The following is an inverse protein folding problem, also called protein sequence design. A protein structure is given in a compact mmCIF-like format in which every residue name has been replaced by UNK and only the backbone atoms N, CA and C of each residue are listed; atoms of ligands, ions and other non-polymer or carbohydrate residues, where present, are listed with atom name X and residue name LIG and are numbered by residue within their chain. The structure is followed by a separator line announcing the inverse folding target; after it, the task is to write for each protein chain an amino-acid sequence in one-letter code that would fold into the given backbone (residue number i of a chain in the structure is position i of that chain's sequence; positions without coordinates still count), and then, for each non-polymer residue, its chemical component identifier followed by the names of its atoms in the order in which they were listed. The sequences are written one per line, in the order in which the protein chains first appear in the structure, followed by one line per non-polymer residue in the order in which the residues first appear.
data_IF_338030550420
#
_entry.id   IF_338030550420
#
_cell.length_a   1.000
_cell.length_b   1.000
_cell.length_c   1.000
_cell.angle_alpha   90.00
_cell.angle_beta   90.00
_cell.angle_gamma   90.00
#
_symmetry.space_group_name_H-M   'P 1'
#
loop_
_entity.id
_entity.type
_entity.pdbx_description
1 polymer ?
#
# COMPACT_ATOMS: atom_id res chain seq x y z
N UNK A 1 14.95 -56.58 -42.35
CA UNK A 1 13.94 -55.80 -41.98
C UNK A 1 13.73 -55.41 -40.32
N UNK A 2 13.76 -54.36 -39.68
CA UNK A 2 12.83 -53.70 -38.66
C UNK A 2 13.96 -54.19 -37.55
N UNK A 3 15.47 -53.67 -37.29
CA UNK A 3 15.62 -52.81 -36.58
C UNK A 3 14.71 -51.29 -36.67
N UNK A 4 14.77 -50.54 -35.43
CA UNK A 4 14.02 -49.75 -35.06
C UNK A 4 12.50 -50.36 -33.96
N UNK A 5 12.40 -50.49 -32.80
CA UNK A 5 11.46 -50.18 -31.41
C UNK A 5 12.18 -50.15 -30.50
N UNK A 6 13.53 -49.67 -29.92
CA UNK A 6 14.06 -49.34 -28.57
C UNK A 6 14.75 -47.95 -28.13
N UNK A 7 14.38 -46.94 -28.88
CA UNK A 7 14.93 -45.56 -29.19
C UNK A 7 13.51 -44.20 -28.35
N UNK A 8 12.28 -44.93 -28.61
CA UNK A 8 11.14 -43.95 -28.30
C UNK A 8 10.71 -44.11 -26.77
N UNK A 9 11.49 -43.64 -25.96
CA UNK A 9 10.75 -44.02 -24.55
C UNK A 9 11.97 -42.67 -23.46
N UNK A 10 13.09 -42.29 -24.13
CA UNK A 10 14.08 -41.75 -23.29
C UNK A 10 13.78 -40.20 -23.35
N UNK A 11 13.32 -39.67 -24.34
CA UNK A 11 12.66 -38.02 -24.77
C UNK A 11 11.62 -37.47 -24.74
N UNK A 12 10.93 -37.62 -23.19
CA UNK A 12 10.20 -36.56 -22.75
C UNK A 12 9.64 -36.23 -21.48
N UNK A 13 11.08 -36.18 -20.53
CA UNK A 13 11.50 -35.51 -19.03
C UNK A 13 12.02 -34.28 -19.11
N UNK A 14 12.63 -34.16 -20.21
CA UNK A 14 13.53 -32.94 -19.54
C UNK A 14 13.45 -31.68 -21.17
N UNK A 15 12.10 -31.62 -20.91
CA UNK A 15 11.18 -30.38 -21.43
C UNK A 15 10.61 -29.93 -20.31
N UNK A 16 10.91 -29.80 -19.15
CA UNK A 16 10.05 -28.57 -18.24
C UNK A 16 11.16 -28.93 -16.96
N UNK A 17 12.76 -29.08 -17.01
CA UNK A 17 13.49 -27.60 -16.55
C UNK A 17 14.10 -26.75 -17.20
N UNK A 18 12.97 -25.13 -17.26
CA UNK A 18 13.24 -24.24 -17.94
C UNK A 18 13.76 -23.57 -16.14
N UNK A 19 15.28 -22.97 -15.95
CA UNK A 19 15.39 -23.17 -14.53
C UNK A 19 14.81 -22.12 -13.79
N UNK A 20 14.17 -22.63 -12.46
CA UNK A 20 13.39 -22.01 -11.06
C UNK A 20 14.49 -21.65 -10.55
N UNK A 21 15.91 -21.54 -10.98
CA UNK A 21 17.01 -21.04 -10.21
C UNK A 21 16.61 -19.64 -10.36
N UNK A 22 16.88 -18.71 -9.21
CA UNK A 22 16.40 -17.47 -8.81
C UNK A 22 17.66 -16.97 -7.81
N UNK A 23 18.10 -15.65 -8.56
CA UNK A 23 19.19 -15.03 -7.59
C UNK A 23 18.43 -14.17 -6.46
N UNK A 24 19.18 -14.08 -5.71
CA UNK A 24 18.76 -13.31 -4.15
C UNK A 24 19.72 -12.39 -3.65
N UNK A 25 19.67 -10.82 -3.94
CA UNK A 25 21.04 -9.92 -3.07
C UNK A 25 20.03 -9.29 -2.09
N UNK A 26 21.05 -9.49 -0.82
CA UNK A 26 20.35 -9.11 0.39
C UNK A 26 21.32 -8.01 0.80
N UNK A 27 20.91 -7.63 2.14
CA UNK A 27 21.85 -6.89 2.80
C UNK A 27 23.46 -7.05 2.58
N UNK A 28 23.75 -5.62 3.13
CA UNK A 28 24.92 -5.37 2.48
C UNK A 28 25.74 -4.55 4.32
N UNK A 29 27.32 -5.64 4.44
CA UNK A 29 27.91 -4.97 6.13
C UNK A 29 29.19 -4.74 6.03
N UNK A 30 29.70 -3.83 6.59
CA UNK A 30 31.16 -4.00 6.92
C UNK A 30 31.74 -5.25 7.24
N UNK A 31 33.00 -5.64 6.44
CA UNK A 31 34.15 -6.82 6.22
C UNK A 31 34.62 -6.85 7.52
N UNK A 32 34.50 -5.70 8.70
CA UNK A 32 34.46 -6.23 10.16
C UNK A 32 33.10 -6.74 10.62
N UNK A 33 32.32 -7.09 10.44
CA UNK A 33 30.68 -7.91 10.61
C UNK A 33 30.33 -8.56 9.87
N UNK A 34 31.37 -9.41 8.68
CA UNK A 34 31.03 -10.70 8.34
C UNK A 34 30.85 -11.73 8.71
N UNK A 35 30.99 -11.79 10.06
CA UNK A 35 29.97 -13.16 11.40
C UNK A 35 28.95 -12.75 11.14
N UNK A 36 28.40 -11.49 11.29
CA UNK A 36 26.65 -11.20 11.26
C UNK A 36 26.01 -11.49 9.80
N UNK A 37 27.04 -11.16 9.19
CA UNK A 37 26.77 -11.55 7.29
C UNK A 37 26.25 -13.04 7.48
N UNK A 38 26.93 -14.22 7.89
CA UNK A 38 26.82 -15.36 7.44
C UNK A 38 25.81 -15.68 8.58
N UNK A 39 25.50 -15.21 9.98
CA UNK A 39 24.67 -15.66 10.81
C UNK A 39 23.08 -15.02 9.91
N UNK A 40 23.27 -13.90 9.15
CA UNK A 40 21.82 -13.74 8.54
C UNK A 40 21.56 -14.34 6.77
N UNK A 41 22.87 -14.66 6.45
CA UNK A 41 22.91 -15.83 5.40
C UNK A 41 22.24 -16.87 5.74
N UNK A 42 22.57 -18.02 7.26
CA UNK A 42 22.23 -18.73 7.33
C UNK A 42 20.58 -18.88 7.79
N UNK A 43 20.24 -17.69 8.61
CA UNK A 43 18.77 -17.83 9.14
C UNK A 43 17.56 -17.55 7.45
N UNK A 44 18.43 -16.49 6.29
CA UNK A 44 17.48 -16.50 5.57
C UNK A 44 17.88 -17.42 4.68
N UNK A 45 18.52 -18.99 4.42
CA UNK A 45 18.39 -19.85 3.63
C UNK A 45 17.53 -20.61 4.78
N UNK A 46 17.68 -21.02 6.15
CA UNK A 46 16.71 -22.25 6.76
C UNK A 46 15.27 -21.48 6.23
N UNK A 47 14.89 -20.47 6.05
CA UNK A 47 13.85 -19.74 5.80
C UNK A 47 13.15 -20.50 4.67
N UNK A 48 14.52 -20.41 3.54
CA UNK A 48 13.88 -20.63 2.19
C UNK A 48 13.96 -21.98 2.09
N UNK A 49 14.71 -22.33 2.67
CA UNK A 49 14.56 -24.44 3.04
C UNK A 49 13.50 -24.58 3.75
N UNK A 50 12.82 -24.19 4.49
CA UNK A 50 11.48 -24.62 5.12
C UNK A 50 10.32 -24.48 4.06
N UNK A 51 10.23 -24.02 2.72
CA UNK A 51 9.20 -23.96 1.79
C UNK A 51 9.55 -25.49 0.68
N UNK A 52 8.38 -25.85 0.84
CA UNK A 52 8.43 -26.95 0.12
C UNK A 52 8.80 -26.84 -1.45
N UNK A 53 9.57 -28.05 -1.99
CA UNK A 53 10.41 -27.89 -3.48
C UNK A 53 11.23 -26.58 -3.24
N UNK A 54 11.38 -25.70 -2.13
CA UNK A 54 12.30 -24.91 -2.20
C UNK A 54 13.79 -25.41 -2.01
N UNK A 55 14.84 -24.56 -2.42
CA UNK A 55 16.46 -24.90 -1.53
C UNK A 55 17.28 -23.94 -2.11
N UNK A 56 18.52 -23.60 -1.19
CA UNK A 56 19.49 -22.98 -1.26
C UNK A 56 20.52 -23.80 -1.92
N UNK A 57 21.12 -23.26 -3.37
CA UNK A 57 21.72 -24.01 -4.23
C UNK A 57 23.20 -23.50 -3.59
N UNK A 58 23.56 -22.03 -4.03
CA UNK A 58 24.84 -21.47 -3.77
C UNK A 58 24.63 -20.44 -3.22
N UNK A 59 25.56 -19.92 -2.10
CA UNK A 59 25.40 -18.65 -1.75
C UNK A 59 26.68 -18.23 -0.57
N UNK A 60 26.27 -17.22 -0.16
CA UNK A 60 27.06 -17.11 1.40
C UNK A 60 27.44 -15.38 1.32
N UNK A 61 28.00 -14.93 2.39
CA UNK A 61 28.64 -13.39 2.41
C UNK A 61 29.43 -13.51 1.57
N UNK A 62 29.37 -12.24 0.09
CA UNK A 62 30.42 -12.50 -0.79
C UNK A 62 31.04 -10.86 -0.85
N UNK A 63 32.23 -10.66 -1.09
CA UNK A 63 32.78 -9.27 -0.97
C UNK A 63 31.95 -8.50 -2.39
N UNK A 64 31.64 -7.82 -1.46
CA UNK A 64 30.88 -6.12 -2.41
C UNK A 64 31.78 -4.70 -2.11
N UNK A 65 32.74 -4.49 -2.79
CA UNK A 65 33.77 -3.73 -2.76
C UNK A 65 35.00 -3.81 -2.15
N UNK A 66 35.84 -2.77 -1.62
CA UNK A 66 36.99 -3.46 -1.04
C UNK A 66 36.89 -3.50 0.37
N UNK A 67 35.71 -3.16 1.10
CA UNK A 67 35.38 -2.82 2.68
C UNK A 67 33.87 -3.88 3.32
N UNK A 68 33.48 -3.78 2.02
CA UNK A 68 31.92 -4.73 2.34
C UNK A 68 31.46 -5.73 1.72
N UNK A 69 30.90 -6.76 2.73
CA UNK A 69 30.05 -8.12 2.04
C UNK A 69 28.65 -7.91 1.50
N UNK A 70 28.25 -8.41 0.83
CA UNK A 70 26.74 -8.57 0.72
C UNK A 70 26.34 -10.34 0.85
N UNK A 71 24.70 -10.30 0.95
CA UNK A 71 24.29 -11.97 1.05
C UNK A 71 24.33 -11.91 -0.19
N UNK A 72 24.19 -12.83 -0.77
CA UNK A 72 24.24 -13.35 -2.40
C UNK A 72 23.81 -15.04 -2.22
N UNK A 73 22.76 -15.13 -2.99
CA UNK A 73 22.32 -16.61 -3.11
C UNK A 73 21.43 -17.04 -4.50
N UNK A 74 21.59 -17.76 -4.58
CA UNK A 74 21.15 -18.73 -5.96
C UNK A 74 19.53 -20.30 -5.00
N UNK A 75 19.00 -19.84 -5.02
CA UNK A 75 17.87 -20.53 -4.69
C UNK A 75 17.30 -20.90 -6.17
N UNK A 76 16.70 -22.26 -5.52
CA UNK A 76 14.92 -22.87 -6.47
C UNK A 76 14.08 -22.75 -5.49
N UNK A 77 13.34 -22.89 -6.07
CA UNK A 77 11.43 -22.71 -5.72
C UNK A 77 10.60 -23.07 -6.54
N UNK A 78 9.14 -23.10 -6.39
CA UNK A 78 8.38 -23.36 -6.97
C UNK A 78 7.75 -22.16 -8.11
N UNK A 79 7.30 -22.15 -9.05
CA UNK A 79 7.22 -21.16 -10.33
C UNK A 79 6.14 -19.87 -9.50
N UNK A 80 5.31 -20.32 -8.51
CA UNK A 80 4.57 -19.56 -7.74
C UNK A 80 4.98 -18.49 -6.68
N UNK A 81 6.61 -19.65 -6.36
CA UNK A 81 7.21 -18.97 -5.02
C UNK A 81 8.40 -17.80 -5.54
N UNK A 82 8.38 -16.75 -5.08
CA UNK A 82 9.21 -16.08 -5.12
C UNK A 82 9.57 -14.68 -3.84
N UNK A 83 10.77 -14.41 -3.87
CA UNK A 83 11.47 -13.35 -3.06
C UNK A 83 10.73 -12.17 -3.90
N UNK A 84 9.64 -11.58 -3.02
CA UNK A 84 8.88 -10.19 -3.61
C UNK A 84 9.91 -9.56 -2.48
N UNK A 85 9.64 -8.03 -2.89
CA UNK A 85 10.96 -7.08 -2.47
C UNK A 85 9.80 -5.63 -2.41
N UNK A 86 9.70 -4.98 -1.55
CA UNK A 86 9.36 -3.52 -0.93
C UNK A 86 10.61 -2.44 -0.38
N UNK A 87 10.41 -1.33 -1.32
CA UNK A 87 11.61 -0.40 -1.36
C UNK A 87 11.01 0.70 -0.56
N UNK A 88 11.43 1.25 0.22
CA UNK A 88 10.78 2.70 0.28
C UNK A 88 12.25 3.96 1.10
N UNK A 89 12.30 4.84 0.39
CA UNK A 89 12.92 6.25 0.60
C UNK A 89 12.57 6.83 2.21
N UNK A 90 13.23 6.81 3.35
CA UNK A 90 13.42 7.43 4.22
C UNK A 90 14.12 9.00 4.27
N UNK A 91 13.92 9.81 4.93
CA UNK A 91 14.34 11.03 5.01
C UNK A 91 15.79 11.02 5.64
N UNK A 92 15.85 9.83 6.67
CA UNK A 92 17.24 9.90 7.48
C UNK A 92 17.73 8.48 7.45
N UNK A 93 18.57 7.82 7.51
CA UNK A 93 19.20 6.52 7.93
C UNK A 93 18.51 5.98 8.72
N UNK A 94 18.48 6.87 10.35
CA UNK A 94 18.25 6.20 11.64
C UNK A 94 16.42 5.79 11.55
N UNK A 95 15.61 6.74 10.90
CA UNK A 95 14.23 6.28 10.89
C UNK A 95 13.88 5.06 9.88
N UNK A 96 14.89 4.91 9.13
CA UNK A 96 14.97 3.59 8.29
C UNK A 96 15.39 2.60 9.14
N UNK A 97 16.31 3.01 9.55
CA UNK A 97 16.56 1.47 10.58
C UNK A 97 15.56 1.47 12.11
N UNK A 98 15.03 2.62 12.02
CA UNK A 98 13.66 2.17 13.39
C UNK A 98 12.98 1.68 12.22
N UNK A 99 12.75 1.91 11.56
CA UNK A 99 11.72 0.64 10.49
C UNK A 99 11.74 -0.44 10.38
N UNK A 100 13.29 -0.93 10.08
CA UNK A 100 13.91 -1.83 9.76
C UNK A 100 13.45 -2.67 11.17
N UNK A 101 13.85 -2.61 12.09
CA UNK A 101 13.63 -2.90 13.38
C UNK A 101 12.28 -3.45 13.72
N UNK A 102 11.55 -2.57 13.68
CA UNK A 102 10.28 -2.95 13.74
C UNK A 102 9.53 -4.34 12.72
N UNK A 103 9.52 -4.34 11.81
CA UNK A 103 9.01 -4.60 10.29
C UNK A 103 9.40 -6.60 10.56
N UNK A 104 10.35 -6.99 11.49
CA UNK A 104 10.06 -8.35 11.82
C UNK A 104 8.95 -8.43 12.83
N UNK A 105 8.64 -7.83 13.81
CA UNK A 105 7.51 -7.60 14.68
C UNK A 105 6.02 -7.44 14.20
N UNK A 106 6.39 -6.89 12.98
CA UNK A 106 4.81 -6.49 12.00
C UNK A 106 4.68 -7.82 11.34
N UNK A 107 5.40 -8.09 10.95
CA UNK A 107 5.55 -9.62 9.62
C UNK A 107 5.46 -10.95 10.69
N UNK A 108 5.83 -11.08 12.02
CA UNK A 108 5.27 -12.23 12.57
C UNK A 108 3.98 -12.22 12.88
N UNK A 109 3.26 -11.07 12.74
CA UNK A 109 0.97 -11.37 12.76
C UNK A 109 0.67 -11.69 11.69
N UNK A 110 1.48 -11.68 10.19
CA UNK A 110 1.21 -11.99 8.86
C UNK A 110 1.30 -13.58 8.65
N UNK A 111 0.60 -13.68 7.71
CA UNK A 111 0.63 -15.48 7.24
C UNK A 111 2.29 -15.57 6.30
N UNK A 112 2.36 -14.68 5.89
CA UNK A 112 3.96 -14.03 4.57
C UNK A 112 4.54 -14.91 5.27
N UNK A 113 5.80 -15.44 4.98
CA UNK A 113 7.19 -16.15 5.50
C UNK A 113 8.11 -14.32 5.31
N UNK A 114 8.89 -13.57 6.56
CA UNK A 114 9.74 -13.08 6.71
C UNK A 114 10.91 -13.34 5.76
N UNK A 115 11.50 -12.66 4.94
CA UNK A 115 13.07 -12.95 4.77
C UNK A 115 14.20 -12.07 5.14
N UNK A 116 13.87 -10.64 4.91
CA UNK A 116 14.99 -9.80 5.41
C UNK A 116 14.23 -7.87 6.08
N UNK A 117 14.51 -7.57 6.43
CA UNK A 117 14.44 -6.26 7.10
C UNK A 117 15.37 -5.20 7.10
N UNK A 118 15.85 -4.50 6.06
CA UNK A 118 16.88 -3.65 6.21
C UNK A 118 17.68 -2.32 5.66
N UNK A 119 18.12 -1.42 6.16
CA UNK A 119 18.56 -0.54 5.59
C UNK A 119 19.73 -0.48 4.70
N UNK A 120 19.58 0.44 3.10
CA UNK A 120 21.07 0.41 2.58
C UNK A 120 21.16 2.21 2.60
N UNK A 121 21.64 2.75 3.58
CA UNK A 121 21.70 4.07 4.00
C UNK A 121 20.54 4.77 4.23
N UNK A 122 19.76 5.38 3.26
CA UNK A 122 18.06 6.03 3.87
C UNK A 122 16.95 4.75 3.07
N UNK A 123 17.63 3.92 2.22
CA UNK A 123 16.04 3.08 1.60
C UNK A 123 16.26 1.89 2.39
N UNK A 124 15.34 1.81 2.90
CA UNK A 124 14.53 0.44 3.42
C UNK A 124 14.01 -0.61 2.08
N UNK A 125 14.54 -1.59 2.68
CA UNK A 125 14.47 -3.00 1.78
C UNK A 125 13.94 -3.28 3.00
N UNK A 126 12.40 -4.37 2.21
CA UNK A 126 11.47 -5.41 2.99
C UNK A 126 11.33 -6.96 2.15
N UNK A 127 12.07 -7.88 2.65
CA UNK A 127 11.90 -9.03 1.66
C UNK A 127 10.68 -9.83 2.13
N UNK A 128 9.83 -10.97 1.56
CA UNK A 128 8.80 -11.73 2.27
C UNK A 128 8.43 -12.59 1.38
N UNK A 129 7.97 -13.58 1.37
CA UNK A 129 7.56 -14.66 0.42
C UNK A 129 5.31 -14.30 0.86
N UNK A 130 5.14 -14.20 -0.36
CA UNK A 130 3.63 -14.31 -0.74
C UNK A 130 2.85 -15.65 -0.30
N UNK A 131 2.35 -15.79 0.64
CA UNK A 131 1.45 -17.38 0.49
C UNK A 131 0.21 -16.62 0.56
N UNK A 132 -0.32 -15.59 0.50
CA UNK A 132 -1.77 -15.20 0.77
C UNK A 132 -1.89 -14.40 -0.81
N UNK A 133 -1.39 -14.37 -1.73
CA UNK A 133 -1.84 -13.50 -2.97
C UNK A 133 -2.60 -12.19 -2.69
N UNK A 134 -1.39 -11.55 -1.32
CA UNK A 134 -1.27 -9.94 -1.04
C UNK A 134 -0.75 -9.11 -2.08
N UNK A 135 -1.37 -8.30 -2.10
CA UNK A 135 -0.57 -6.68 -2.86
C UNK A 135 -0.24 -5.81 -1.82
N UNK A 136 0.74 -5.08 -2.18
CA UNK A 136 1.36 -3.74 -1.07
C UNK A 136 0.64 -3.15 -1.81
N UNK A 137 -0.17 -1.86 -1.08
CA UNK A 137 -0.79 -0.78 -1.36
C UNK A 137 -0.65 0.73 -0.18
N UNK A 138 -0.25 1.61 -1.06
CA UNK A 138 -0.40 3.14 -0.75
C UNK A 138 -1.70 3.66 0.03
N UNK A 139 -2.39 3.87 1.06
CA UNK A 139 -3.10 4.78 1.13
C UNK A 139 -2.84 6.10 0.53
N UNK A 140 -3.53 6.50 -0.60
CA UNK A 140 -2.92 7.93 -0.95
C UNK A 140 -3.35 9.22 -0.10
N UNK A 141 -3.64 8.96 1.04
CA UNK A 141 -4.63 10.26 1.92
C UNK A 141 -4.39 11.60 1.56
N UNK A 142 -2.93 11.81 1.12
CA UNK A 142 -3.06 13.31 1.05
C UNK A 142 -3.63 14.61 1.72
N UNK A 143 -3.56 13.67 3.36
CA UNK A 143 -4.22 14.73 4.47
C UNK A 143 -2.50 15.72 5.07
N UNK A 144 -3.01 16.81 5.56
CA UNK A 144 -1.98 17.55 5.86
C UNK A 144 -2.19 18.22 7.27
N UNK A 145 -1.27 17.81 8.35
CA UNK A 145 -1.27 18.41 9.55
C UNK A 145 -0.74 19.26 10.39
N UNK A 146 -0.52 20.49 11.10
CA UNK A 146 0.35 21.25 11.59
C UNK A 146 0.79 20.58 12.60
N UNK A 147 0.63 19.54 13.10
CA UNK A 147 1.75 18.67 14.09
C UNK A 147 1.87 17.40 13.70
N UNK A 148 3.23 16.86 14.16
CA UNK A 148 3.39 15.57 14.01
C UNK A 148 2.55 14.99 15.02
N UNK A 149 2.06 14.69 16.04
CA UNK A 149 1.09 14.13 17.06
C UNK A 149 -0.41 14.11 16.35
N UNK A 150 -1.31 15.22 15.21
CA UNK A 150 -2.05 15.24 14.67
C UNK A 150 -2.22 14.02 13.84
N UNK A 151 -1.13 14.43 12.77
CA UNK A 151 -0.59 13.33 11.71
C UNK A 151 -0.59 11.75 12.61
N UNK A 152 -0.11 11.74 13.56
CA UNK A 152 0.26 10.27 14.23
C UNK A 152 -1.19 9.55 15.10
N UNK A 153 -1.72 10.61 15.51
CA UNK A 153 -3.27 10.11 16.00
C UNK A 153 -4.54 9.45 14.70
N UNK A 154 -4.51 10.64 13.51
CA UNK A 154 -4.71 10.01 12.71
C UNK A 154 -4.43 8.57 12.37
N UNK A 155 -2.83 8.08 11.90
CA UNK A 155 -2.78 7.22 11.63
C UNK A 155 -3.06 5.69 12.51
N UNK A 156 -2.60 6.12 13.65
CA UNK A 156 -3.23 5.07 14.93
C UNK A 156 -4.33 4.93 14.30
N UNK A 157 -5.58 5.50 14.14
CA UNK A 157 -6.98 5.21 13.81
C UNK A 157 -7.17 4.27 12.38
N UNK A 158 -6.08 4.34 11.44
CA UNK A 158 -6.13 4.14 10.34
C UNK A 158 -5.01 2.50 10.49
N UNK A 159 -4.56 2.64 11.54
CA UNK A 159 -3.42 1.16 11.47
C UNK A 159 -4.99 0.33 11.72
N UNK A 160 -5.89 0.84 13.39
CA UNK A 160 -6.57 -0.22 13.42
C UNK A 160 -7.55 -0.43 12.88
N UNK A 161 -8.20 0.19 11.97
CA UNK A 161 -9.38 0.18 10.15
C UNK A 161 -8.53 -1.07 9.56
N UNK A 162 -7.09 -0.94 9.44
CA UNK A 162 -6.48 -2.08 8.50
C UNK A 162 -6.57 -3.25 9.77
N UNK A 163 -6.21 -3.16 10.59
CA UNK A 163 -5.90 -4.72 11.52
C UNK A 163 -7.32 -5.07 11.21
N UNK A 164 -8.48 -4.14 12.05
CA UNK A 164 -9.76 -4.89 11.72
C UNK A 164 -9.82 -5.72 10.12
N UNK A 165 -9.48 -5.18 9.11
CA UNK A 165 -9.89 -6.01 8.13
C UNK A 165 -9.10 -7.26 7.98
N UNK A 166 -7.98 -7.70 8.56
CA UNK A 166 -6.84 -8.77 8.59
C UNK A 166 -5.94 -8.46 7.89
N UNK A 167 -5.84 -6.88 7.38
CA UNK A 167 -4.38 -6.12 6.46
C UNK A 167 -3.26 -5.93 7.50
N UNK A 168 -2.11 -6.26 6.89
CA UNK A 168 -0.81 -5.62 7.86
C UNK A 168 -0.67 -4.44 7.30
N UNK A 169 -0.19 -3.51 8.26
CA UNK A 169 0.34 -2.04 8.14
C UNK A 169 1.70 -2.21 8.15
N UNK A 170 2.42 -1.65 6.99
CA UNK A 170 3.82 -1.72 6.23
C UNK A 170 4.54 -0.62 6.94
N UNK A 171 4.27 0.58 6.21
CA UNK A 171 4.63 1.78 7.06
C UNK A 171 3.49 2.45 7.41
N UNK A 172 3.89 3.21 8.52
CA UNK A 172 3.06 4.49 9.29
C UNK A 172 3.71 5.52 9.97
N UNK A 173 4.10 6.64 9.14
CA UNK A 173 4.73 7.76 9.38
C UNK A 173 4.34 9.12 9.31
N UNK A 174 4.90 10.44 9.84
CA UNK A 174 4.53 11.37 9.31
C UNK A 174 5.62 12.00 9.12
N UNK A 175 5.68 12.21 7.47
CA UNK A 175 6.81 13.08 6.31
C UNK A 175 6.67 14.88 6.85
N UNK A 176 7.53 15.47 7.61
CA UNK A 176 7.87 16.77 7.31
C UNK A 176 7.87 17.32 5.91
N UNK A 177 7.09 18.41 6.02
CA UNK A 177 7.31 19.17 4.74
C UNK A 177 7.75 20.64 5.05
N UNK A 178 7.81 21.59 4.04
CA UNK A 178 7.75 23.24 4.51
C UNK A 178 6.78 23.31 3.00
N UNK A 179 5.75 24.26 3.18
CA UNK A 179 5.14 25.50 2.54
C UNK A 179 6.38 26.13 2.02
N UNK A 180 5.69 26.70 0.71
CA UNK A 180 6.38 27.91 -0.07
C UNK A 180 6.37 29.14 1.13
N UNK A 181 5.42 29.29 1.66
CA UNK A 181 5.23 30.31 2.36
C UNK A 181 6.38 30.15 3.51
N UNK A 182 6.90 29.39 4.29
CA UNK A 182 8.06 28.90 5.22
C UNK A 182 7.21 29.65 6.39
N UNK A 183 6.20 29.25 6.74
CA UNK A 183 4.99 29.97 7.55
C UNK A 183 5.02 28.63 8.72
N UNK A 184 6.06 27.54 8.12
CA UNK A 184 5.88 26.03 9.45
C UNK A 184 6.46 25.14 8.97
N UNK A 185 6.32 24.29 10.32
CA UNK A 185 6.72 22.71 9.69
C UNK A 185 5.32 22.24 9.61
N UNK A 186 4.83 20.89 8.39
CA UNK A 186 3.98 20.42 8.41
C UNK A 186 3.82 18.73 8.04
N UNK A 187 3.33 18.37 8.35
CA UNK A 187 2.96 17.05 8.23
C UNK A 187 2.12 16.47 7.29
N UNK A 188 2.37 15.41 6.49
CA UNK A 188 1.74 14.30 5.74
C UNK A 188 2.06 13.05 6.23
N UNK A 189 0.96 12.25 6.04
CA UNK A 189 0.80 10.78 6.11
C UNK A 189 1.07 9.72 4.91
N UNK A 190 2.35 9.01 5.48
CA UNK A 190 3.17 8.28 4.57
C UNK A 190 1.80 6.86 4.97
N UNK A 191 1.57 6.09 4.51
CA UNK A 191 0.85 5.06 4.98
C UNK A 191 0.98 3.30 3.55
N UNK A 192 1.56 2.50 4.06
CA UNK A 192 1.39 1.38 3.23
C UNK A 192 1.37 0.03 3.87
N UNK A 193 0.46 -0.34 3.41
CA UNK A 193 -0.27 -1.82 4.01
C UNK A 193 -0.13 -3.03 3.24
N UNK A 194 -0.18 -3.99 3.37
CA UNK A 194 -0.54 -5.19 2.78
C UNK A 194 -2.07 -5.90 2.87
N UNK A 195 -2.18 -6.45 1.69
CA UNK A 195 -3.82 -6.94 1.76
C UNK A 195 -4.36 -7.97 0.88
N UNK A 196 -4.77 -8.95 0.93
CA UNK A 196 -5.12 -10.09 -0.11
C UNK A 196 -5.88 -8.92 -1.53
N UNK A 197 -6.02 -9.45 -2.79
CA UNK A 197 -6.07 -9.22 -3.87
C UNK A 197 -7.43 -8.52 -3.64
N UNK A 198 -8.32 -9.08 -2.93
CA UNK A 198 -9.69 -8.44 -3.32
C UNK A 198 -10.04 -7.28 -2.20
N UNK A 199 -9.47 -7.17 -1.66
CA UNK A 199 -9.78 -6.25 -0.17
C UNK A 199 -8.52 -4.75 -0.04
N UNK A 200 -9.00 -3.55 -0.44
CA UNK A 200 -8.41 -2.67 -0.28
C UNK A 200 -9.08 -1.26 -0.05
N UNK A 201 -8.09 -0.23 0.58
CA UNK A 201 -9.06 0.94 1.36
C UNK A 201 -8.81 1.91 0.30
N UNK A 202 -9.56 2.41 0.24
CA UNK A 202 -9.52 3.55 -0.84
C UNK A 202 -10.34 4.95 -0.13
N UNK A 203 -9.70 6.34 -0.09
CA UNK A 203 -10.09 7.58 0.51
C UNK A 203 -10.85 8.26 -0.84
N UNK A 204 -11.71 8.84 -0.13
CA UNK A 204 -12.44 10.43 -1.14
C UNK A 204 -12.14 11.38 -0.58
N UNK A 205 -11.36 12.29 -1.25
CA UNK A 205 -10.86 13.45 -0.95
C UNK A 205 -12.39 14.35 -0.84
N UNK A 206 -12.40 14.68 -0.03
CA UNK A 206 -13.92 15.16 -0.04
C UNK A 206 -14.03 16.93 0.16
N UNK A 207 -15.00 17.52 0.54
CA UNK A 207 -15.04 18.98 0.89
C UNK A 207 -14.42 19.96 1.42
N UNK A 208 -14.02 21.24 1.48
CA UNK A 208 -13.83 21.64 2.23
C UNK A 208 -14.72 21.92 3.53
N UNK A 209 -14.34 22.35 4.60
CA UNK A 209 -15.40 22.48 6.16
C UNK A 209 -14.80 23.26 6.99
N UNK A 210 -15.55 24.67 7.29
CA UNK A 210 -14.84 25.80 8.31
C UNK A 210 -14.32 25.03 9.48
N UNK A 211 -15.07 24.25 10.16
CA UNK A 211 -14.72 23.61 11.76
C UNK A 211 -15.07 22.22 11.52
N UNK A 212 -15.91 21.12 11.22
CA UNK A 212 -16.71 20.33 11.15
C UNK A 212 -16.91 19.09 10.01
N UNK A 213 -16.16 18.39 9.66
CA UNK A 213 -16.28 16.93 9.06
C UNK A 213 -17.27 16.42 9.44
N UNK A 214 -17.42 15.69 10.53
CA UNK A 214 -18.74 15.20 11.43
C UNK A 214 -19.78 15.39 11.39
N UNK A 215 -20.26 16.92 10.70
CA UNK A 215 -21.70 17.40 11.14
C UNK A 215 -22.63 16.88 9.76
N UNK A 216 -22.17 15.68 8.92
CA UNK A 216 -22.82 15.13 7.87
C UNK A 216 -22.54 13.58 8.25
N UNK A 217 -22.03 13.20 8.96
CA UNK A 217 -21.52 11.46 9.82
C UNK A 217 -22.56 10.48 9.04
N UNK A 218 -23.36 10.77 10.05
CA UNK A 218 -24.64 9.79 9.87
C UNK A 218 -25.27 9.62 8.44
N UNK A 219 -25.51 10.72 8.00
CA UNK A 219 -25.82 10.97 6.13
C UNK A 219 -25.29 9.48 5.65
N UNK A 220 -23.99 10.64 5.68
CA UNK A 220 -22.44 9.97 4.59
C UNK A 220 -22.46 8.34 4.26
N UNK A 221 -22.63 8.09 6.26
CA UNK A 221 -22.65 6.28 6.71
C UNK A 221 -23.86 5.41 5.74
N UNK A 222 -25.02 6.36 6.09
CA UNK A 222 -26.21 5.04 5.84
C UNK A 222 -26.02 5.64 3.76
N UNK A 223 -25.50 6.47 3.42
CA UNK A 223 -25.70 6.36 1.68
C UNK A 223 -24.43 5.96 1.76
N UNK A 224 -23.55 5.28 2.05
CA UNK A 224 -22.50 4.30 2.03
C UNK A 224 -23.28 2.77 2.12
N UNK A 225 -23.77 2.74 3.48
CA UNK A 225 -24.56 1.73 3.50
C UNK A 225 -25.21 0.73 2.34
N UNK A 226 -26.55 2.21 1.85
CA UNK A 226 -27.30 2.02 0.86
C UNK A 226 -26.53 1.58 -0.32
N UNK A 227 -25.27 1.66 -0.34
CA UNK A 227 -24.56 1.42 -1.88
C UNK A 227 -24.13 -0.33 -1.65
N UNK A 228 -23.85 -0.43 -0.27
CA UNK A 228 -23.51 -2.07 0.05
C UNK A 228 -21.66 -1.34 0.51
N UNK A 229 -21.28 -0.32 0.68
CA UNK A 229 -20.09 0.23 0.53
C UNK A 229 -19.77 0.43 2.30
N UNK A 230 -18.55 -0.14 2.49
CA UNK A 230 -18.68 0.29 4.21
C UNK A 230 -17.37 1.50 4.31
N UNK A 231 -17.74 2.41 4.92
CA UNK A 231 -17.48 3.37 5.18
C UNK A 231 -16.33 3.08 5.95
N UNK A 232 -15.36 2.71 6.32
CA UNK A 232 -14.36 2.89 7.94
C UNK A 232 -13.86 3.70 8.17
N UNK A 233 -13.29 4.53 7.81
CA UNK A 233 -12.81 5.89 8.65
C UNK A 233 -13.65 7.40 8.09
N UNK A 234 -13.31 8.27 8.98
CA UNK A 234 -13.67 9.68 8.24
C UNK A 234 -12.84 10.65 9.47
N UNK A 235 -12.30 11.81 8.61
CA UNK A 235 -11.54 12.57 9.56
C UNK A 235 -11.67 13.85 8.43
N UNK A 236 -10.96 15.08 9.32
CA UNK A 236 -10.96 16.28 9.04
C UNK A 236 -8.95 16.59 8.67
N UNK A 237 -8.65 16.98 7.86
CA UNK A 237 -6.93 17.42 7.85
C UNK A 237 -7.05 18.44 7.03
N UNK A 238 -6.24 19.71 7.17
CA UNK A 238 -5.81 20.85 7.02
C UNK A 238 -4.83 22.02 7.64
N UNK A 239 -4.44 23.04 7.16
CA UNK A 239 -3.85 23.93 7.62
C UNK A 239 -4.58 25.61 7.65
N UNK A 240 -4.57 25.66 6.59
CA UNK A 240 -5.87 26.75 5.72
C UNK A 240 -7.25 26.92 5.98
N UNK A 241 -7.27 25.71 4.84
CA UNK A 241 -8.67 25.01 4.96
C UNK A 241 -8.75 24.06 5.38
N UNK A 242 -9.49 23.32 6.51
CA UNK A 242 -9.98 22.07 7.13
C UNK A 242 -11.06 21.16 5.92
N UNK A 243 -10.24 20.02 5.49
CA UNK A 243 -10.86 19.36 4.21
C UNK A 243 -11.47 17.88 4.76
N UNK A 244 -12.30 17.35 4.07
CA UNK A 244 -13.06 15.90 4.87
C UNK A 244 -12.57 14.69 4.27
N UNK A 245 -11.63 14.03 4.45
CA UNK A 245 -11.43 12.85 4.26
C UNK A 245 -12.64 11.62 4.13
N UNK A 246 -12.90 10.38 3.50
CA UNK A 246 -13.43 9.93 3.50
C UNK A 246 -12.50 8.03 3.27
N UNK A 247 -12.45 7.10 4.60
CA UNK A 247 -11.50 6.11 4.31
C UNK A 247 -13.12 4.94 4.21
N UNK A 248 -12.91 4.12 3.11
CA UNK A 248 -13.47 3.11 2.75
C UNK A 248 -13.55 1.75 2.21
N UNK A 249 -13.57 0.63 2.51
CA UNK A 249 -13.46 -1.13 2.00
C UNK A 249 -14.12 -0.72 0.91
N UNK A 250 -13.23 -1.50 -0.21
CA UNK A 250 -14.03 -1.60 -1.34
C UNK A 250 -12.73 -3.47 -0.98
N UNK A 251 -14.08 -4.00 -1.34
CA UNK A 251 -14.10 -5.76 -1.14
C UNK A 251 -14.18 -6.36 -2.54
N UNK A 252 -14.13 -5.56 -3.54
CA UNK A 252 -14.33 -5.65 -5.82
C UNK A 252 -13.40 -6.63 -5.40
N UNK A 253 -13.17 -7.77 -6.24
CA UNK A 253 -11.56 -8.49 -6.90
C UNK A 253 -11.73 -7.36 -7.95
N UNK A 254 -12.17 -6.37 -8.42
CA UNK A 254 -12.22 -5.20 -9.36
C UNK A 254 -10.78 -4.14 -9.19
N UNK A 255 -9.96 -4.04 -10.30
CA UNK A 255 -9.06 -3.17 -10.45
C UNK A 255 -9.88 -1.54 -10.37
N UNK A 256 -10.82 -1.47 -11.14
CA UNK A 256 -12.13 -0.07 -10.76
C UNK A 256 -12.84 -0.23 -9.08
N UNK A 257 -12.00 0.77 -8.73
CA UNK A 257 -12.86 0.99 -7.49
C UNK A 257 -14.22 1.29 -7.37
N UNK A 258 -15.01 0.52 -6.31
CA UNK A 258 -16.40 0.49 -6.18
C UNK A 258 -17.29 1.72 -6.36
N UNK A 259 -16.58 2.71 -5.87
CA UNK A 259 -16.93 4.22 -5.52
C UNK A 259 -16.36 5.15 -7.16
N UNK A 260 -16.81 5.19 -8.41
CA UNK A 260 -16.51 6.32 -9.25
C UNK A 260 -16.96 7.63 -9.27
N UNK A 261 -15.56 9.02 -9.31
CA UNK A 261 -15.97 10.09 -9.43
C UNK A 261 -16.70 11.22 -10.55
N UNK A 262 -17.42 11.58 -10.59
CA UNK A 262 -17.78 12.53 -11.65
C UNK A 262 -17.37 13.85 -11.36
N UNK A 263 -17.36 14.51 -11.78
CA UNK A 263 -16.55 15.92 -11.96
C UNK A 263 -17.34 16.87 -13.16
N UNK A 264 -18.41 17.61 -12.92
CA UNK A 264 -18.91 18.67 -13.65
C UNK A 264 -18.76 19.61 -13.76
N UNK A 265 -19.41 20.60 -14.67
CA UNK A 265 -19.21 22.19 -15.22
C UNK A 265 -18.52 22.91 -13.73
N UNK A 266 -17.86 23.82 -14.22
CA UNK A 266 -17.89 25.24 -12.95
C UNK A 266 -18.87 25.73 -13.69
N UNK A 267 -18.85 26.69 -12.48
CA UNK A 267 -19.97 27.88 -12.11
C UNK A 267 -19.30 28.51 -10.97
N UNK A 268 -20.37 29.78 -11.51
CA UNK A 268 -19.62 30.92 -10.92
C UNK A 268 -20.53 31.61 -9.87
N UNK A 269 -21.31 30.46 -9.39
CA UNK A 269 -22.33 30.96 -8.22
C UNK A 269 -22.59 29.60 -7.20
N UNK A 270 -22.18 29.48 -6.29
CA UNK A 270 -22.46 28.10 -5.44
C UNK A 270 -23.83 27.65 -5.66
N UNK A 271 -24.96 28.44 -5.73
CA UNK A 271 -26.51 28.22 -5.62
C UNK A 271 -26.75 27.41 -7.14
N UNK A 272 -26.32 27.67 -7.94
CA UNK A 272 -26.09 27.39 -9.48
C UNK A 272 -25.07 26.13 -9.10
N UNK A 273 -24.16 25.78 -8.55
CA UNK A 273 -23.10 24.73 -8.58
C UNK A 273 -24.60 23.92 -7.79
N UNK A 274 -24.91 23.94 -6.71
CA UNK A 274 -25.85 22.98 -5.93
C UNK A 274 -27.58 22.64 -6.70
N UNK A 275 -27.82 23.95 -7.94
CA UNK A 275 -28.71 23.06 -8.32
C UNK A 275 -28.60 22.14 -9.84
N UNK A 276 -27.33 22.15 -10.27
CA UNK A 276 -26.85 21.49 -11.07
C UNK A 276 -26.26 20.24 -10.42
N UNK A 277 -25.32 20.38 -9.23
CA UNK A 277 -25.44 18.78 -8.02
C UNK A 277 -26.64 17.85 -8.36
N UNK A 278 -27.67 18.62 -8.04
CA UNK A 278 -28.90 18.11 -7.63
C UNK A 278 -29.63 17.86 -9.39
N UNK A 279 -29.13 18.10 -10.05
CA UNK A 279 -29.82 17.75 -11.39
C UNK A 279 -28.97 16.27 -11.85
N UNK A 280 -27.60 16.20 -11.53
CA UNK A 280 -26.91 15.57 -11.91
C UNK A 280 -27.50 14.15 -11.01
N UNK A 281 -27.72 14.32 -10.16
CA UNK A 281 -27.94 12.97 -8.97
C UNK A 281 -29.22 12.76 -9.26
N UNK A 282 -30.49 13.19 -10.09
CA UNK A 282 -31.23 13.09 -10.55
C UNK A 282 -31.09 11.91 -11.66
N UNK A 283 -30.13 12.49 -12.51
CA UNK A 283 -30.16 11.48 -13.98
C UNK A 283 -29.52 10.31 -13.53
N UNK A 284 -28.56 10.36 -12.79
CA UNK A 284 -27.57 8.94 -12.25
C UNK A 284 -28.30 8.62 -11.30
N UNK A 285 -29.37 8.52 -10.58
CA UNK A 285 -31.20 8.03 -10.01
C UNK A 285 -31.37 7.10 -10.93
N UNK A 286 -31.85 7.90 -12.56
CA UNK A 286 -32.55 7.54 -13.54
C UNK A 286 -31.73 6.39 -14.09
N UNK A 287 -30.61 6.33 -14.21
CA UNK A 287 -29.50 5.86 -15.01
C UNK A 287 -28.99 4.78 -13.59
N UNK A 288 -29.81 4.10 -12.59
CA UNK A 288 -29.00 3.09 -11.37
C UNK A 288 -27.65 3.33 -11.30
N UNK A 289 -27.74 4.61 -11.22
CA UNK A 289 -26.06 4.86 -10.15
C UNK A 289 -26.71 5.66 -8.86
N UNK A 290 -26.20 4.72 -8.09
CA UNK A 290 -26.28 5.64 -6.36
C UNK A 290 -25.30 6.45 -6.25
N UNK A 291 -25.45 7.71 -5.42
CA UNK A 291 -25.09 8.47 -5.16
C UNK A 291 -24.52 7.85 -3.73
N UNK A 292 -23.20 7.94 -3.18
CA UNK A 292 -22.96 7.88 -2.29
C UNK A 292 -21.68 8.89 -1.15
N UNK A 293 -21.43 9.81 -2.11
CA UNK A 293 -21.47 11.26 -1.34
C UNK A 293 -21.03 12.29 -2.80
N UNK A 294 -21.13 13.44 -1.83
CA UNK A 294 -21.82 14.74 -3.04
C UNK A 294 -21.57 16.13 -2.63
N UNK A 295 -20.80 16.98 -3.17
CA UNK A 295 -20.63 18.51 -3.22
C UNK A 295 -20.22 19.58 -3.67
N UNK A 296 -20.33 21.03 -3.70
CA UNK A 296 -19.90 21.77 -4.38
C UNK A 296 -18.32 22.00 -4.49
N UNK A 297 -17.24 21.95 -4.94
CA UNK A 297 -16.10 22.07 -4.59
C UNK A 297 -15.98 23.45 -5.17
N UNK A 298 -15.37 24.32 -3.73
CA UNK A 298 -15.10 25.69 -3.86
C UNK A 298 -13.57 25.88 -4.98
N UNK A 299 -13.43 26.76 -6.03
CA UNK A 299 -12.01 26.86 -6.74
C UNK A 299 -11.61 28.23 -7.02
N UNK A 300 -11.50 28.30 -6.21
CA UNK A 300 -11.00 30.21 -6.18
C UNK A 300 -12.38 31.05 -5.10
N UNK A 301 -12.31 32.09 -5.54
CA UNK A 301 -13.32 33.08 -4.52
C UNK A 301 -14.48 32.65 -5.11
N UNK A 302 -14.92 32.21 -6.23
CA UNK A 302 -16.43 32.68 -6.81
C UNK A 302 -16.67 31.34 -7.73
N UNK A 303 -15.64 30.15 -7.72
CA UNK A 303 -15.80 29.35 -8.66
C UNK A 303 -16.30 28.44 -8.17
N UNK A 304 -17.26 27.40 -8.73
CA UNK A 304 -17.64 25.98 -8.34
C UNK A 304 -17.86 24.76 -8.94
N UNK A 305 -17.26 23.72 -8.35
CA UNK A 305 -17.74 22.64 -9.69
C UNK A 305 -18.36 21.12 -8.82
N UNK A 306 -19.49 20.72 -9.13
CA UNK A 306 -20.26 19.75 -8.47
C UNK A 306 -19.42 18.63 -8.39
N UNK A 307 -19.35 17.66 -7.53
CA UNK A 307 -18.88 16.74 -7.13
C UNK A 307 -19.39 15.50 -6.80
N UNK A 308 -19.38 14.67 -7.74
CA UNK A 308 -20.77 13.55 -7.46
C UNK A 308 -19.92 12.07 -7.12
N UNK A 309 -19.63 11.41 -6.31
CA UNK A 309 -19.17 10.14 -5.95
C UNK A 309 -20.28 9.36 -6.24
N UNK A 310 -20.21 8.38 -7.11
CA UNK A 310 -21.09 6.98 -7.23
C UNK A 310 -20.76 5.79 -7.13
N UNK A 311 -21.67 4.43 -6.96
CA UNK A 311 -21.76 3.30 -7.39
C UNK A 311 -22.86 2.58 -8.37
N UNK A 312 -21.74 1.93 -8.90
CA UNK A 312 -22.86 1.13 -9.76
C UNK A 312 -24.07 0.01 -9.20
N UNK A 313 -24.99 0.03 -8.99
CA UNK A 313 -26.01 -1.46 -8.81
C UNK A 313 -26.28 -2.36 -9.60
#
# INVERSE_FOLDING_TARGET
MKALIVSLLLLSTAAFADSSIREYQGQVFSLENQAQCEQEFSRISNVINSIEGAMVIDGGCQMYGDRFVQINMKYEAPITTYIDRFRHQFKSSEVCEAQAALSSTIFSQSKNLFIASFCQGRTYRFDYIDNTYSVMRNLGLNAQFKTEAQCMGELKKIEKVVADYGMTTLISNCREFETIRRDGKYYRPEFFYLSVYSKKLNVIRGREVQNNCLSQRTTIERDFADADIRLSHQFCSGYESVREFLVYLDESASVIPAIKEYKGTTYADAQTCEQKRGDIIAVFTQTKKMTVYSYCEKRGESRHTPMVYYARK
#
